data_IF_904227541745
#
_entry.id   IF_904227541745
#
_cell.length_a   1.000
_cell.length_b   1.000
_cell.length_c   1.000
_cell.angle_alpha   90.00
_cell.angle_beta   90.00
_cell.angle_gamma   90.00
#
_symmetry.space_group_name_H-M   'P 1'
#
loop_
_entity.id
_entity.type
_entity.pdbx_description
1 polymer ?
#
# COMPACT_ATOMS: atom_id res chain seq x y z
N UNK A 1 30.11 -1.53 12.38
CA UNK A 1 31.67 -1.24 11.89
C UNK A 1 31.28 0.42 11.00
N UNK A 2 31.98 1.01 11.44
CA UNK A 2 31.43 2.69 10.55
C UNK A 2 32.88 2.96 9.74
N UNK A 3 32.92 2.65 8.27
CA UNK A 3 33.85 2.84 7.25
C UNK A 3 34.88 3.99 7.11
N UNK A 4 36.08 3.92 7.94
CA UNK A 4 36.76 5.17 8.05
C UNK A 4 37.31 5.64 6.50
N UNK A 5 36.83 5.55 5.62
CA UNK A 5 36.57 6.36 4.44
C UNK A 5 35.11 6.67 3.98
N UNK A 6 34.75 8.21 4.43
CA UNK A 6 33.29 8.80 4.43
C UNK A 6 32.86 8.75 2.68
N UNK A 7 33.58 8.72 1.67
CA UNK A 7 33.14 8.64 0.23
C UNK A 7 33.55 7.79 -0.37
N UNK A 8 33.99 6.69 0.13
CA UNK A 8 34.36 5.37 -0.66
C UNK A 8 34.39 3.67 0.01
N UNK A 9 33.44 3.54 0.67
CA UNK A 9 32.04 2.33 1.02
C UNK A 9 31.77 2.24 -0.16
N UNK A 10 31.47 1.05 -0.72
CA UNK A 10 30.97 0.64 -1.65
C UNK A 10 29.28 -0.22 -1.18
N UNK A 11 29.41 -0.33 0.49
CA UNK A 11 28.53 -1.72 0.62
C UNK A 11 28.12 -1.25 1.99
N UNK A 12 26.65 -1.14 2.01
CA UNK A 12 26.18 -0.77 3.65
C UNK A 12 25.28 -1.88 4.26
N UNK A 13 25.62 -2.11 5.62
CA UNK A 13 24.86 -3.46 6.05
C UNK A 13 23.60 -2.58 6.47
N UNK A 14 22.38 -3.42 6.32
CA UNK A 14 21.24 -3.27 7.39
C UNK A 14 21.55 -4.25 8.49
N UNK A 15 20.98 -4.10 10.12
CA UNK A 15 20.84 -5.11 10.98
C UNK A 15 19.29 -4.91 11.02
N UNK A 16 18.68 -5.66 11.29
CA UNK A 16 17.53 -5.38 11.47
C UNK A 16 16.82 -6.68 13.01
N UNK A 17 15.65 -6.90 12.81
CA UNK A 17 14.90 -7.62 13.57
C UNK A 17 14.39 -9.08 12.16
N UNK A 18 15.08 -9.86 12.46
CA UNK A 18 15.07 -11.05 11.99
C UNK A 18 13.21 -11.74 11.80
N UNK A 19 12.79 -11.34 10.62
CA UNK A 19 11.13 -11.88 10.59
C UNK A 19 11.61 -13.43 9.19
N UNK A 20 10.62 -14.12 9.75
CA UNK A 20 10.65 -15.86 8.92
C UNK A 20 10.16 -15.74 8.00
N UNK A 21 9.15 -15.17 7.65
CA UNK A 21 8.43 -14.90 6.57
C UNK A 21 8.05 -14.07 5.29
N UNK A 22 7.78 -13.79 4.75
CA UNK A 22 6.64 -12.51 3.80
C UNK A 22 5.29 -13.31 4.15
N UNK A 23 4.31 -12.43 3.62
CA UNK A 23 3.00 -12.91 3.56
C UNK A 23 2.42 -13.20 2.77
N UNK A 24 3.00 -12.82 1.50
CA UNK A 24 2.82 -13.75 0.15
C UNK A 24 3.53 -14.95 0.15
N UNK A 25 4.52 -15.79 0.50
CA UNK A 25 4.45 -16.82 1.43
C UNK A 25 3.24 -17.63 2.09
N UNK A 26 3.07 -16.92 3.23
CA UNK A 26 1.63 -17.16 3.86
C UNK A 26 0.49 -17.52 2.93
N UNK A 27 0.36 -16.75 2.27
CA UNK A 27 -0.45 -16.66 1.37
C UNK A 27 -0.90 -18.23 0.23
N UNK A 28 0.07 -18.13 -0.13
CA UNK A 28 0.96 -18.98 -0.76
C UNK A 28 0.71 -20.37 -0.38
N UNK A 29 0.84 -20.65 1.08
CA UNK A 29 1.21 -21.80 1.67
C UNK A 29 -0.43 -22.48 1.47
N UNK A 30 -0.05 -23.93 1.96
CA UNK A 30 -1.11 -24.59 2.35
C UNK A 30 -1.80 -24.44 4.21
N UNK A 31 -1.54 -23.61 4.54
CA UNK A 31 -1.71 -22.90 5.96
C UNK A 31 -3.09 -22.92 5.75
N UNK A 32 -4.10 -23.00 6.36
CA UNK A 32 -5.47 -21.98 6.84
C UNK A 32 -5.48 -21.28 6.99
N UNK A 33 -5.93 -19.88 6.46
CA UNK A 33 -5.99 -19.00 6.95
C UNK A 33 -7.28 -18.62 7.94
N UNK A 34 -7.72 -18.25 9.07
CA UNK A 34 -9.13 -18.14 10.01
C UNK A 34 -9.01 -16.72 9.66
N UNK A 35 -10.85 -16.53 9.84
CA UNK A 35 -10.71 -14.65 9.90
C UNK A 35 -9.71 -14.47 11.23
N UNK A 36 -9.43 -14.72 11.90
CA UNK A 36 -8.65 -13.95 12.91
C UNK A 36 -7.45 -13.94 12.16
N UNK A 37 -7.05 -14.86 11.86
CA UNK A 37 -5.85 -14.37 11.24
C UNK A 37 -5.69 -13.10 10.36
N UNK A 38 -6.69 -13.49 9.36
CA UNK A 38 -6.75 -12.43 8.47
C UNK A 38 -7.10 -10.98 9.27
N UNK A 39 -8.20 -10.63 9.99
CA UNK A 39 -8.51 -9.76 11.29
C UNK A 39 -7.23 -8.90 11.64
N UNK A 40 -6.47 -10.28 12.54
CA UNK A 40 -4.97 -10.15 13.00
C UNK A 40 -3.72 -9.43 12.31
N UNK A 41 -3.95 -9.87 10.99
CA UNK A 41 -3.00 -9.25 10.10
C UNK A 41 -3.44 -7.61 9.37
N UNK A 42 -4.61 -7.96 9.28
CA UNK A 42 -4.89 -6.69 8.07
C UNK A 42 -4.71 -5.28 9.85
N UNK A 43 -5.68 -5.91 10.91
CA UNK A 43 -5.30 -4.69 12.00
C UNK A 43 -3.46 -4.11 11.93
N UNK A 44 -2.87 -5.16 12.20
CA UNK A 44 -1.54 -4.70 11.87
C UNK A 44 -0.60 -4.09 10.60
N UNK A 45 -1.26 -4.39 9.72
CA UNK A 45 -0.93 -3.71 8.75
C UNK A 45 -1.71 -2.10 9.13
N UNK A 46 -3.12 -2.31 8.97
CA UNK A 46 -3.64 -0.85 8.97
C UNK A 46 -3.08 0.06 10.25
N UNK A 47 -2.48 -0.58 11.58
CA UNK A 47 -1.75 0.30 12.84
C UNK A 47 -0.37 0.58 12.16
N UNK A 48 0.34 0.07 11.38
CA UNK A 48 1.38 0.31 10.76
C UNK A 48 1.02 1.37 9.91
N UNK A 49 0.04 1.45 8.78
CA UNK A 49 0.01 2.72 8.01
C UNK A 49 -0.41 3.72 8.42
N UNK A 50 -1.69 3.78 9.75
CA UNK A 50 -2.25 5.10 10.31
C UNK A 50 -0.78 6.28 11.06
N UNK A 51 0.12 4.95 11.62
CA UNK A 51 1.76 5.88 11.72
C UNK A 51 2.49 6.98 10.37
N UNK A 52 2.40 5.56 9.49
CA UNK A 52 3.04 6.44 8.35
C UNK A 52 2.49 7.50 7.95
N UNK A 53 1.04 7.68 7.57
CA UNK A 53 -0.18 8.77 7.12
C UNK A 53 0.64 9.62 8.13
N UNK A 54 0.49 9.37 9.36
CA UNK A 54 0.78 10.67 10.18
C UNK A 54 1.63 11.02 10.37
N UNK A 55 2.75 10.07 9.71
CA UNK A 55 4.04 11.04 9.74
C UNK A 55 4.68 11.39 8.46
N UNK A 56 3.16 11.76 7.46
CA UNK A 56 3.50 12.58 6.07
C UNK A 56 4.27 11.10 4.93
N UNK A 57 4.48 10.47 5.56
CA UNK A 57 4.90 9.25 4.56
C UNK A 57 3.88 8.52 3.74
N UNK A 58 4.09 8.32 2.74
CA UNK A 58 3.51 7.26 1.56
C UNK A 58 4.57 6.05 1.05
N UNK A 59 3.93 4.80 1.57
CA UNK A 59 4.61 3.74 1.11
C UNK A 59 4.62 3.27 -0.34
N UNK A 60 3.62 3.80 -1.42
CA UNK A 60 3.22 3.51 -2.47
C UNK A 60 3.43 2.11 -3.36
N UNK A 61 4.05 1.36 -2.80
CA UNK A 61 4.59 0.17 -2.95
C UNK A 61 4.17 -1.58 -2.11
N UNK A 62 3.16 -1.08 -1.47
CA UNK A 62 2.60 -1.89 -0.21
C UNK A 62 1.70 -3.26 -1.20
N UNK A 63 2.42 -4.36 -1.10
CA UNK A 63 1.78 -6.22 -1.88
C UNK A 63 2.78 -6.98 -0.56
N UNK A 64 2.04 -7.78 -0.18
CA UNK A 64 2.13 -9.31 0.31
C UNK A 64 3.59 -9.73 0.70
N UNK A 65 4.61 -9.61 -0.46
CA UNK A 65 6.42 -9.73 -0.59
C UNK A 65 6.53 -8.48 0.70
N UNK A 66 6.25 -6.94 1.03
CA UNK A 66 6.90 -6.04 1.18
C UNK A 66 6.47 -6.17 3.41
N UNK A 67 4.94 -7.42 3.51
CA UNK A 67 4.50 -7.62 4.67
C UNK A 67 5.49 -8.59 5.36
N UNK A 68 6.38 -8.26 6.33
CA UNK A 68 7.35 -9.26 6.49
C UNK A 68 6.37 -9.75 7.98
N UNK A 69 6.29 -11.31 8.34
CA UNK A 69 6.16 -11.99 9.44
C UNK A 69 6.65 -13.63 10.19
N UNK A 70 6.64 -13.44 11.11
CA UNK A 70 6.83 -13.99 12.14
C UNK A 70 6.27 -15.41 12.72
N UNK A 71 6.74 -16.22 13.57
CA UNK A 71 5.75 -17.33 13.95
C UNK A 71 5.24 -16.72 15.20
N UNK A 72 4.97 -15.76 15.03
CA UNK A 72 4.30 -15.40 16.80
C UNK A 72 3.13 -14.45 15.90
N UNK A 73 2.66 -14.21 14.35
CA UNK A 73 2.04 -13.59 13.65
C UNK A 73 2.42 -12.15 13.50
N UNK A 74 3.43 -12.02 14.10
CA UNK A 74 3.63 -10.17 14.07
C UNK A 74 3.77 -9.83 12.89
N UNK A 75 3.13 -8.79 12.18
CA UNK A 75 3.86 -8.13 10.91
C UNK A 75 4.25 -6.85 10.85
N UNK A 76 5.07 -6.48 9.63
CA UNK A 76 5.76 -5.35 9.56
C UNK A 76 6.20 -5.00 8.73
N UNK A 77 5.93 -3.75 8.22
CA UNK A 77 5.87 -3.21 6.77
C UNK A 77 7.42 -3.20 6.22
N UNK A 78 8.16 -3.66 5.48
CA UNK A 78 9.26 -3.16 4.75
C UNK A 78 9.29 -2.43 3.56
N UNK A 79 10.49 -2.35 2.87
CA UNK A 79 10.42 -1.61 1.79
C UNK A 79 10.28 -0.49 0.96
N UNK A 80 10.77 0.56 2.29
CA UNK A 80 10.61 1.95 1.89
C UNK A 80 11.25 2.36 0.62
N UNK A 81 11.97 1.98 -0.44
CA UNK A 81 12.38 2.30 -1.57
C UNK A 81 11.69 3.52 -2.58
N UNK A 82 10.67 3.18 -2.25
CA UNK A 82 9.64 3.78 -3.53
C UNK A 82 8.66 4.60 -2.70
N UNK A 83 9.18 5.18 -1.26
CA UNK A 83 8.60 6.00 -0.58
C UNK A 83 8.27 7.44 -0.47
N UNK A 84 7.44 8.42 -0.49
CA UNK A 84 7.63 9.45 -0.52
C UNK A 84 6.93 10.65 0.50
N UNK A 85 7.42 11.83 0.52
CA UNK A 85 6.65 12.73 1.58
C UNK A 85 4.91 13.04 0.85
N UNK A 86 4.17 13.09 1.41
CA UNK A 86 2.86 13.49 0.92
C UNK A 86 2.98 14.63 -0.05
N UNK A 87 3.42 15.64 0.42
CA UNK A 87 3.55 17.00 -0.47
C UNK A 87 4.68 17.19 -1.63
N UNK A 88 5.42 15.61 -1.58
CA UNK A 88 6.53 16.00 -2.46
C UNK A 88 5.84 16.03 -3.96
N UNK A 89 6.42 17.65 -4.73
CA UNK A 89 6.60 17.58 -6.27
C UNK A 89 6.78 16.32 -7.07
N UNK A 90 5.65 15.39 -7.23
CA UNK A 90 5.78 14.39 -7.75
C UNK A 90 6.24 14.70 -9.74
N UNK A 91 7.21 14.17 -9.39
CA UNK A 91 7.61 14.26 -11.47
C UNK A 91 7.09 12.53 -11.53
N UNK A 92 5.78 12.42 -12.52
CA UNK A 92 5.39 11.73 -13.00
C UNK A 92 6.47 10.57 -13.20
N UNK A 93 6.42 9.26 -12.31
CA UNK A 93 7.61 8.36 -12.57
C UNK A 93 6.97 7.38 -13.21
N UNK A 94 7.78 7.56 -14.63
CA UNK A 94 6.75 7.05 -16.05
C UNK A 94 7.44 5.74 -16.12
N UNK A 95 7.03 4.40 -15.90
CA UNK A 95 7.51 3.36 -16.27
C UNK A 95 8.10 2.01 -14.98
N UNK A 96 7.83 2.03 -14.48
CA UNK A 96 8.55 1.06 -13.78
C UNK A 96 8.25 -0.08 -13.39
N UNK A 97 8.66 -1.47 -14.29
CA UNK A 97 8.46 -2.70 -14.47
C UNK A 97 8.24 -3.42 -12.94
N UNK A 98 6.97 -2.98 -12.47
CA UNK A 98 6.90 -3.21 -11.03
C UNK A 98 5.61 -4.44 -10.66
N UNK A 99 4.93 -5.35 -10.53
CA UNK A 99 4.07 -6.25 -10.16
C UNK A 99 2.70 -4.49 -9.91
N UNK A 100 1.73 -4.96 -10.73
CA UNK A 100 1.13 -3.52 -10.94
C UNK A 100 -0.47 -3.79 -10.10
N UNK A 101 -0.65 -5.39 -9.32
CA UNK A 101 -1.85 -5.31 -9.51
C UNK A 101 -2.50 -4.88 -7.79
N UNK A 102 -1.56 -4.42 -7.41
CA UNK A 102 -2.13 -3.34 -5.85
C UNK A 102 -1.96 -1.63 -6.03
N UNK A 103 -1.89 -1.40 -7.53
CA UNK A 103 -1.62 0.31 -7.58
C UNK A 103 -2.91 0.86 -7.69
N UNK A 104 -3.40 1.81 -7.07
CA UNK A 104 -4.65 2.47 -7.24
C UNK A 104 -5.41 3.17 -8.58
N UNK A 105 -6.44 2.78 -8.59
CA UNK A 105 -7.06 3.79 -9.87
C UNK A 105 -6.61 4.84 -10.85
N UNK A 106 -5.76 5.62 -9.39
CA UNK A 106 -5.85 7.09 -10.28
C UNK A 106 -3.99 7.06 -10.07
N UNK A 107 -3.30 6.15 -9.97
CA UNK A 107 -1.94 6.18 -10.05
C UNK A 107 -2.04 5.39 -11.36
N UNK A 108 -2.60 4.77 -11.55
CA UNK A 108 -2.98 3.79 -12.80
C UNK A 108 -3.61 4.70 -14.27
N UNK A 109 -3.80 5.74 -13.85
CA UNK A 109 -4.63 6.68 -14.73
C UNK A 109 -3.59 7.77 -14.42
N UNK A 110 -2.97 7.74 -14.15
CA UNK A 110 -1.80 9.21 -14.32
C UNK A 110 -2.49 10.39 -13.66
N UNK A 111 -3.12 10.31 -12.61
CA UNK A 111 -3.46 11.75 -12.05
C UNK A 111 -2.79 12.34 -11.02
N UNK A 112 -2.07 13.11 -11.04
CA UNK A 112 -1.47 14.42 -10.64
C UNK A 112 -1.87 14.30 -9.04
N UNK A 113 -2.57 14.51 -8.35
CA UNK A 113 -3.19 14.80 -7.19
C UNK A 113 -3.63 13.62 -6.23
N UNK A 114 -2.71 12.64 -5.88
CA UNK A 114 -2.84 11.73 -5.41
C UNK A 114 -2.57 11.77 -3.51
N UNK A 115 -2.84 11.39 -2.76
CA UNK A 115 -2.49 11.09 -1.30
C UNK A 115 -2.08 9.75 -0.59
N UNK A 116 -2.99 9.52 0.79
CA UNK A 116 -2.72 8.40 1.53
C UNK A 116 -3.85 7.04 1.13
N UNK A 117 -4.91 7.48 0.22
CA UNK A 117 -5.88 6.80 -0.82
C UNK A 117 -4.97 5.67 -1.62
N UNK A 118 -3.97 6.03 -1.94
CA UNK A 118 -3.18 4.89 -2.93
C UNK A 118 -2.80 3.57 -2.04
N UNK A 119 -2.53 3.90 -0.51
CA UNK A 119 -2.01 2.71 -0.04
C UNK A 119 -3.36 2.24 0.66
N UNK A 120 -4.51 2.95 0.93
CA UNK A 120 -5.61 2.52 1.39
C UNK A 120 -6.26 1.21 0.38
N UNK A 121 -5.91 1.57 -0.78
CA UNK A 121 -6.47 0.68 -2.26
C UNK A 121 -5.64 -0.32 -2.04
N UNK A 122 -4.10 -0.09 -1.82
CA UNK A 122 -3.12 -1.39 -1.38
C UNK A 122 -3.85 -2.25 -0.72
N UNK A 123 -3.87 -1.51 0.27
CA UNK A 123 -4.85 -2.66 1.63
C UNK A 123 -5.62 -3.31 1.55
N UNK A 124 -6.85 -2.63 0.50
CA UNK A 124 -7.73 -3.47 0.12
C UNK A 124 -7.65 -4.30 -0.79
N UNK A 125 -6.55 -4.64 -1.32
CA UNK A 125 -6.23 -5.82 -2.50
C UNK A 125 -5.38 -6.47 -1.51
N UNK A 126 -4.59 -6.49 -0.93
CA UNK A 126 -3.86 -7.79 0.55
C UNK A 126 -5.05 -8.06 1.17
N UNK A 127 -6.04 -7.37 1.95
CA UNK A 127 -7.00 -8.18 2.35
C UNK A 127 -8.15 -8.58 1.55
N UNK A 128 -8.53 -8.94 0.04
CA UNK A 128 -8.83 -9.32 -1.06
C UNK A 128 -7.99 -11.09 -1.03
N UNK A 129 -6.59 -10.40 -0.72
CA UNK A 129 -5.60 -11.80 -1.38
C UNK A 129 -6.00 -12.35 -0.01
N UNK A 130 -5.34 -12.31 1.18
CA UNK A 130 -5.62 -12.89 2.34
C UNK A 130 -7.13 -13.75 2.61
N UNK A 131 -8.02 -13.17 2.01
CA UNK A 131 -9.39 -13.91 2.02
C UNK A 131 -9.34 -15.02 0.72
N UNK A 132 -8.97 -14.52 -0.11
CA UNK A 132 -9.58 -15.28 -1.28
C UNK A 132 -8.02 -16.30 -1.66
N UNK A 133 -6.84 -16.16 -0.87
CA UNK A 133 -5.83 -16.37 -1.59
C UNK A 133 -5.02 -16.25 -2.77
N UNK A 134 -5.45 -15.66 -3.40
CA UNK A 134 -5.23 -15.21 -4.93
C UNK A 134 -5.11 -13.90 -5.28
N UNK A 135 -4.76 -13.47 -5.66
CA UNK A 135 -4.19 -11.91 -5.96
C UNK A 135 -5.87 -11.45 -7.05
N UNK A 136 -6.67 -10.35 -6.44
CA UNK A 136 -7.74 -9.90 -6.65
C UNK A 136 -7.47 -9.33 -8.25
N UNK A 137 -6.50 -8.58 -8.67
CA UNK A 137 -6.26 -8.00 -9.61
C UNK A 137 -4.90 -8.32 -10.56
N UNK A 138 -5.19 -9.32 -10.74
CA UNK A 138 -3.72 -9.99 -11.51
C UNK A 138 -3.40 -9.34 -13.13
N UNK A 139 -3.27 -8.37 -13.36
CA UNK A 139 -3.42 -7.28 -14.44
C UNK A 139 -2.00 -8.00 -15.43
N UNK A 140 -2.10 -8.03 -16.76
CA UNK A 140 -0.64 -7.90 -17.42
C UNK A 140 -0.18 -6.58 -17.83
N UNK A 141 -1.14 -5.46 -18.08
CA UNK A 141 -0.46 -4.34 -18.17
C UNK A 141 -1.66 -3.39 -17.69
N UNK A 142 -1.25 -1.89 -18.03
CA UNK A 142 -1.73 -1.09 -17.14
C UNK A 142 -3.53 -1.09 -17.61
N UNK A 143 -4.13 -1.74 -18.94
CA UNK A 143 -5.07 -1.56 -19.60
C UNK A 143 -5.55 -2.31 -19.10
N UNK A 144 -5.13 -3.73 -19.12
CA UNK A 144 -5.92 -4.71 -18.60
C UNK A 144 -5.88 -4.95 -17.07
N UNK A 145 -5.32 -4.32 -16.10
CA UNK A 145 -5.42 -3.77 -14.80
C UNK A 145 -6.47 -2.98 -14.83
N UNK A 146 -6.89 -1.95 -15.33
CA UNK A 146 -8.00 -1.31 -15.16
C UNK A 146 -9.11 -2.15 -15.52
N UNK A 147 -9.26 -2.68 -16.92
CA UNK A 147 -10.18 -3.77 -17.11
C UNK A 147 -10.95 -4.51 -15.88
N UNK A 148 -9.73 -5.28 -15.20
CA UNK A 148 -9.73 -6.35 -13.77
C UNK A 148 -10.86 -5.50 -13.07
N UNK A 149 -9.94 -4.45 -12.77
CA UNK A 149 -10.69 -3.87 -11.40
C UNK A 149 -12.22 -3.20 -11.98
N UNK A 150 -12.48 -2.61 -13.48
CA UNK A 150 -14.08 -2.47 -13.45
C UNK A 150 -15.17 -3.64 -13.90
N UNK A 151 -14.28 -4.99 -14.28
CA UNK A 151 -14.97 -6.08 -14.03
C UNK A 151 -15.43 -6.53 -12.19
N UNK A 152 -14.41 -6.54 -11.88
CA UNK A 152 -14.69 -7.10 -10.10
C UNK A 152 -16.12 -5.96 -9.70
N UNK A 153 -15.56 -4.41 -9.81
CA UNK A 153 -16.06 -3.42 -8.85
C UNK A 153 -17.49 -3.09 -9.62
N UNK A 154 -17.58 -3.39 -11.38
CA UNK A 154 -18.93 -3.28 -11.65
C UNK A 154 -18.70 -2.02 -12.59
N UNK A 155 -19.20 -1.89 -13.42
CA UNK A 155 -19.17 -0.16 -14.47
C UNK A 155 -19.27 1.13 -13.40
N UNK A 156 -18.46 2.27 -13.55
CA UNK A 156 -18.34 2.98 -12.54
C UNK A 156 -19.03 3.86 -13.26
N UNK A 157 -19.92 4.63 -11.79
CA UNK A 157 -21.19 6.35 -12.36
C UNK A 157 -20.26 6.92 -12.83
N UNK A 158 -20.93 8.15 -13.53
CA UNK A 158 -20.67 9.30 -14.22
C UNK A 158 -19.52 10.18 -12.88
N UNK A 159 -20.27 10.23 -11.51
CA UNK A 159 -19.50 10.63 -10.23
C UNK A 159 -18.31 9.66 -9.92
N UNK A 160 -17.95 9.00 -10.27
CA UNK A 160 -16.94 7.71 -9.32
C UNK A 160 -15.98 7.98 -10.46
N UNK A 161 -15.85 9.05 -12.17
CA UNK A 161 -14.85 9.51 -12.90
C UNK A 161 -14.80 10.44 -12.80
N UNK A 162 -15.44 11.81 -11.52
CA UNK A 162 -14.96 13.16 -11.77
C UNK A 162 -13.54 13.19 -11.49
N UNK A 163 -12.90 12.48 -10.78
CA UNK A 163 -11.67 12.82 -10.42
C UNK A 163 -10.94 12.93 -11.11
N UNK A 164 -11.31 11.88 -12.40
CA UNK A 164 -10.25 12.17 -13.65
C UNK A 164 -10.03 13.21 -14.45
N UNK A 165 -9.15 13.90 -14.16
CA UNK A 165 -8.97 15.25 -15.38
C UNK A 165 -8.74 14.65 -16.30
N UNK A 166 -7.97 14.04 -17.02
CA UNK A 166 -7.81 13.40 -17.99
C UNK A 166 -8.85 12.85 -19.15
N UNK A 167 -9.40 13.26 -19.56
CA UNK A 167 -10.40 13.50 -20.64
C UNK A 167 -9.66 12.07 -21.18
N UNK A 168 -8.85 12.21 -21.93
CA UNK A 168 -8.69 10.36 -22.81
C UNK A 168 -8.98 9.18 -21.80
N UNK A 169 -8.28 9.52 -20.31
CA UNK A 169 -8.70 8.19 -19.42
C UNK A 169 -10.13 8.31 -19.09
N UNK A 170 -10.51 9.26 -19.24
CA UNK A 170 -12.45 9.23 -18.68
C UNK A 170 -12.76 8.63 -19.69
N UNK A 171 -12.60 8.63 -20.90
CA UNK A 171 -13.08 7.98 -22.16
C UNK A 171 -13.16 6.56 -22.29
N UNK A 172 -11.24 5.90 -21.74
CA UNK A 172 -11.28 5.10 -21.93
C UNK A 172 -11.75 4.23 -21.04
N UNK A 173 -12.51 4.35 -19.50
CA UNK A 173 -12.84 3.74 -18.91
C UNK A 173 -14.15 3.80 -18.96
N UNK A 174 -14.68 4.76 -19.92
CA UNK A 174 -15.97 4.86 -20.55
C UNK A 174 -16.54 3.61 -21.98
N UNK A 175 -15.37 3.66 -22.42
CA UNK A 175 -15.60 2.60 -23.57
C UNK A 175 -15.26 1.50 -22.57
N UNK A 176 -14.99 0.42 -21.22
CA UNK A 176 -14.87 -0.32 -21.51
C UNK A 176 -16.41 -1.50 -21.23
N UNK A 177 -16.14 -2.42 -21.77
CA UNK A 177 -17.77 -2.98 -21.73
C UNK A 177 -18.75 -3.05 -20.83
N UNK A 178 -19.80 -3.09 -20.52
CA UNK A 178 -20.72 -2.96 -19.01
C UNK A 178 -20.11 -4.46 -18.26
N UNK A 179 -20.59 -4.08 -16.89
CA UNK A 179 -19.85 -5.07 -16.19
C UNK A 179 -20.95 -4.69 -14.99
N UNK A 180 -21.33 -5.89 -14.48
CA UNK A 180 -22.42 -5.79 -12.48
C UNK A 180 -21.46 -5.84 -11.23
N UNK A 181 -20.01 -6.28 -11.74
CA UNK A 181 -19.45 -6.38 -10.65
C UNK A 181 -19.51 -7.89 -9.79
N UNK A 182 -18.69 -8.18 -9.23
CA UNK A 182 -18.70 -9.85 -8.86
C UNK A 182 -18.62 -9.76 -7.53
N UNK A 183 -19.96 -10.26 -6.83
CA UNK A 183 -19.64 -10.16 -5.40
C UNK A 183 -18.10 -11.00 -4.43
N UNK A 184 -17.77 -9.84 -3.98
CA UNK A 184 -16.25 -10.54 -3.66
C UNK A 184 -16.49 -11.57 -2.37
N UNK A 185 -15.89 -12.39 -2.25
CA UNK A 185 -15.91 -13.70 -0.97
C UNK A 185 -17.09 -13.88 -0.61
N UNK A 186 -18.38 -14.37 -1.01
CA UNK A 186 -19.72 -14.21 -0.26
C UNK A 186 -19.83 -15.22 1.45
N UNK A 187 -18.34 -16.06 1.37
CA UNK A 187 -18.49 -17.33 1.99
C UNK A 187 -17.59 -16.90 3.92
N UNK A 188 -17.04 -15.43 3.34
CA UNK A 188 -16.09 -15.01 4.38
C UNK A 188 -16.74 -14.22 5.26
N UNK A 189 -16.58 -13.56 6.36
CA UNK A 189 -17.08 -12.79 7.35
C UNK A 189 -17.51 -11.59 6.87
N UNK A 190 -19.09 -11.43 7.02
CA UNK A 190 -19.91 -10.63 6.47
C UNK A 190 -19.32 -8.77 7.07
N UNK A 191 -19.13 -8.85 7.87
CA UNK A 191 -17.85 -7.62 8.48
C UNK A 191 -16.75 -7.23 7.35
N UNK A 192 -15.96 -8.53 7.55
CA UNK A 192 -14.58 -8.62 6.63
C UNK A 192 -15.12 -7.85 5.40
N UNK A 193 -16.26 -8.56 4.71
CA UNK A 193 -16.76 -8.32 3.20
C UNK A 193 -17.23 -6.49 3.03
N UNK A 194 -17.95 -6.49 4.02
CA UNK A 194 -18.29 -4.56 4.32
C UNK A 194 -16.78 -3.94 4.69
N UNK A 195 -15.94 -4.39 5.13
CA UNK A 195 -14.76 -3.34 5.26
C UNK A 195 -13.87 -3.49 3.53
N UNK A 196 -13.78 -5.03 3.14
CA UNK A 196 -13.31 -5.06 1.61
C UNK A 196 -14.10 -3.74 0.89
N UNK A 197 -14.90 -4.22 0.38
CA UNK A 197 -15.82 -3.04 0.21
C UNK A 197 -16.12 -1.36 0.15
N UNK A 198 -15.81 -1.22 1.02
CA UNK A 198 -15.10 0.64 1.72
C UNK A 198 -13.97 0.87 1.20
N UNK A 199 -12.73 -0.09 1.39
CA UNK A 199 -11.48 -0.09 1.03
C UNK A 199 -11.52 0.01 -0.34
N UNK A 200 -11.78 -1.09 -1.50
CA UNK A 200 -11.83 -1.04 -2.81
C UNK A 200 -13.10 -0.85 -3.77
N UNK A 201 -12.70 0.74 -3.33
CA UNK A 201 -13.62 2.04 -4.13
C UNK A 201 -12.91 2.89 -5.24
N UNK A 202 -13.73 3.12 -6.12
CA UNK A 202 -12.71 3.17 -7.86
C UNK A 202 -11.93 4.87 -7.07
N UNK A 203 -13.64 5.53 -6.87
CA UNK A 203 -13.11 6.98 -6.08
C UNK A 203 -12.17 6.91 -5.17
N UNK A 204 -11.17 7.61 -5.04
CA UNK A 204 -10.10 7.36 -4.04
C UNK A 204 -10.91 8.34 -2.85
N UNK A 205 -12.06 9.53 -3.04
CA UNK A 205 -12.16 10.64 -1.79
C UNK A 205 -13.42 9.48 -1.80
N UNK A 206 -14.01 8.80 -2.19
CA UNK A 206 -14.88 7.46 -1.31
C UNK A 206 -14.83 6.66 -0.35
N UNK A 207 -13.29 6.43 -0.79
CA UNK A 207 -12.24 5.37 -0.38
C UNK A 207 -12.44 5.61 1.60
N UNK A 208 -12.42 4.60 2.38
CA UNK A 208 -12.03 4.64 3.76
C UNK A 208 -11.02 5.14 3.88
N UNK A 209 -9.98 5.77 4.82
CA UNK A 209 -9.24 6.07 5.16
C UNK A 209 -8.33 4.64 6.56
N UNK A 210 -7.69 4.49 6.26
CA UNK A 210 -6.60 3.88 7.24
C UNK A 210 -7.27 3.74 8.55
N UNK A 211 -7.51 4.99 8.98
CA UNK A 211 -7.92 5.31 10.35
C UNK A 211 -9.30 5.12 10.45
N UNK A 212 -10.20 5.56 9.77
CA UNK A 212 -11.73 5.19 9.49
C UNK A 212 -11.34 3.16 9.53
N UNK A 213 -10.69 2.46 8.80
CA UNK A 213 -10.73 1.32 8.92
C UNK A 213 -10.31 0.48 10.12
N UNK A 214 -9.57 1.04 10.62
CA UNK A 214 -9.19 1.02 12.42
C UNK A 214 -10.74 0.81 13.36
N UNK A 215 -11.28 2.04 13.27
CA UNK A 215 -12.56 2.11 13.97
C UNK A 215 -13.78 1.34 13.15
N UNK A 216 -13.66 0.52 12.16
CA UNK A 216 -14.26 -0.28 11.66
C UNK A 216 -15.22 -1.69 12.64
N UNK A 217 -16.19 -2.51 12.99
CA UNK A 217 -16.50 -2.94 13.23
C UNK A 217 -15.72 -3.99 13.26
N UNK A 218 -15.72 -4.68 12.23
CA UNK A 218 -14.37 -5.54 11.99
C UNK A 218 -13.32 -5.64 13.05
N UNK A 219 -12.96 -4.62 13.41
CA UNK A 219 -11.30 -4.21 14.03
C UNK A 219 -11.85 -4.49 15.81
N UNK A 220 -13.38 -4.52 16.03
CA UNK A 220 -13.76 -3.86 17.23
C UNK A 220 -13.04 -4.49 18.23
N UNK A 221 -12.81 -5.63 18.32
CA UNK A 221 -12.02 -6.64 19.35
C UNK A 221 -10.69 -6.38 19.42
N UNK A 222 -10.16 -5.49 18.54
CA UNK A 222 -8.61 -5.48 18.46
C UNK A 222 -7.32 -4.08 18.70
N UNK A 223 -8.98 -3.18 18.28
CA UNK A 223 -8.63 -2.04 18.10
C UNK A 223 -8.46 -1.32 19.27
N UNK A 224 -7.72 -0.25 19.30
CA UNK A 224 -7.90 0.67 21.05
C UNK A 224 -7.25 1.62 20.41
N UNK A 225 -7.89 2.99 20.48
CA UNK A 225 -7.63 4.47 20.03
C UNK A 225 -6.21 4.81 20.88
N UNK A 226 -6.20 4.31 21.83
CA UNK A 226 -5.54 4.74 23.06
C UNK A 226 -4.00 4.55 22.84
N UNK A 227 -3.93 3.26 22.57
CA UNK A 227 -3.08 2.14 22.32
C UNK A 227 -2.14 2.58 21.25
N UNK A 228 -2.26 3.76 19.92
CA UNK A 228 -2.01 3.92 18.75
C UNK A 228 -1.66 5.42 18.62
N UNK A 229 -0.71 6.09 19.57
CA UNK A 229 -0.36 7.19 19.07
C UNK A 229 0.13 7.56 17.54
N UNK A 230 -0.32 8.92 17.08
CA UNK A 230 0.09 9.02 15.81
C UNK A 230 2.00 9.11 16.02
N UNK A 231 2.67 9.73 14.85
CA UNK A 231 3.43 10.44 14.75
C UNK A 231 4.52 11.40 15.20
N UNK A 232 5.09 12.07 15.83
CA UNK A 232 5.53 12.77 16.90
C UNK A 232 5.54 14.25 15.91
N UNK A 233 6.07 14.07 14.65
CA UNK A 233 6.27 15.00 13.44
C UNK A 233 6.24 14.52 12.01
N UNK A 234 6.13 15.21 11.16
CA UNK A 234 6.08 14.75 9.50
C UNK A 234 7.95 14.56 9.66
N UNK A 235 7.59 13.41 8.39
CA UNK A 235 9.35 13.12 8.18
C UNK A 235 9.58 12.95 7.13
N UNK A 236 10.57 14.05 6.59
CA UNK A 236 10.95 14.86 4.70
C UNK A 236 11.86 13.67 5.02
N UNK A 237 11.54 12.64 3.69
CA UNK A 237 12.21 11.88 3.13
C UNK A 237 12.39 12.27 1.82
N UNK A 238 12.55 13.33 1.04
CA UNK A 238 12.54 14.54 0.08
C UNK A 238 13.98 14.50 0.21
N UNK A 239 15.06 13.89 -0.57
CA UNK A 239 16.69 14.33 -1.00
C UNK A 239 16.71 14.88 -1.97
N UNK A 240 16.96 15.89 -2.17
CA UNK A 240 16.94 16.34 -3.78
C UNK A 240 17.80 15.83 -4.81
N UNK A 241 17.31 15.16 -5.68
CA UNK A 241 17.17 14.59 -6.82
C UNK A 241 18.64 14.72 -7.56
N UNK A 242 18.96 16.34 -7.52
CA UNK A 242 20.22 16.90 -8.20
C UNK A 242 21.26 16.97 -7.18
N UNK A 243 21.64 15.98 -5.81
CA UNK A 243 22.27 15.95 -5.21
C UNK A 243 23.21 14.47 -6.03
N UNK A 244 24.75 15.02 -5.99
CA UNK A 244 25.53 14.15 -6.91
C UNK A 244 25.91 12.87 -5.79
N UNK A 245 26.43 11.20 -6.12
CA UNK A 245 26.46 10.32 -5.45
C UNK A 245 27.41 10.93 -4.52
N UNK A 246 28.64 11.55 -4.48
CA UNK A 246 29.28 11.93 -3.20
C UNK A 246 28.53 12.90 -2.09
N UNK A 247 27.60 12.99 -2.81
CA UNK A 247 26.52 14.08 -1.09
C UNK A 247 25.83 13.36 -0.58
N UNK A 248 25.28 12.22 -1.35
CA UNK A 248 24.72 10.87 -0.73
C UNK A 248 25.40 9.96 -0.15
N UNK A 249 26.56 9.78 -0.67
CA UNK A 249 27.02 8.94 0.67
C UNK A 249 27.57 9.63 1.77
N UNK A 250 27.79 11.19 1.42
CA UNK A 250 27.98 12.03 3.21
C UNK A 250 27.30 12.00 4.03
N UNK A 251 25.67 11.85 3.21
CA UNK A 251 24.33 11.54 4.01
C UNK A 251 24.05 10.38 4.87
N UNK A 252 24.56 9.35 3.80
CA UNK A 252 24.41 8.03 4.54
C UNK A 252 25.41 7.64 5.50
N UNK A 253 26.47 8.63 5.13
CA UNK A 253 27.55 8.34 6.38
C UNK A 253 27.56 9.07 7.71
N UNK A 254 26.50 10.44 7.55
CA UNK A 254 26.07 10.82 8.57
C UNK A 254 24.94 10.54 9.79
N UNK A 255 24.18 9.68 8.94
CA UNK A 255 23.13 9.07 9.04
C UNK A 255 23.77 7.79 10.16
N UNK A 256 24.56 6.96 9.92
CA UNK A 256 25.68 5.72 10.46
C UNK A 256 25.98 6.07 11.80
N UNK A 257 26.27 7.19 11.95
CA UNK A 257 27.46 7.96 12.97
C UNK A 257 26.12 8.34 14.40
N UNK A 258 24.77 8.20 13.60
CA UNK A 258 23.61 8.71 14.47
C UNK A 258 23.17 6.99 15.30
N UNK A 259 23.74 6.04 14.59
CA UNK A 259 23.02 4.50 14.89
C UNK A 259 24.16 4.21 14.96
N UNK A 260 25.48 3.77 15.74
CA UNK A 260 26.31 3.31 16.04
C UNK A 260 26.14 1.64 16.69
#
# INVERSE_FOLDING_TARGET
>A
MIPIQRRNFKDVYLVSKLMDTDLQKIISSCITLSNDHCQYFLFQLLRGLKYLHSAGILHRDLKPENLLVNANCDLKICDFGLARTINAKVQSMTGYVVTRWYRAPELLLGCDNYGTSIDDWSVGCIFAELLGRKSIFPGTDCLNQLKLIVNVLGTMSDDDLEFIDNMKARKYIKSLSYADGIPMYPQADPLAIDLLQKMLVFDPSNRISVTEALEHPYMSTLYDPDANPPAQAPIDLDIDEKLGVDMIREMLWQEMLQYP
#
